data_IF_383519357773
#
_entry.id   IF_383519357773
#
_cell.length_a   1.000
_cell.length_b   1.000
_cell.length_c   1.000
_cell.angle_alpha   90.00
_cell.angle_beta   90.00
_cell.angle_gamma   90.00
#
_symmetry.space_group_name_H-M   'P 1'
#
loop_
_entity.id
_entity.type
_entity.pdbx_description
1 polymer ?
#
# COMPACT_ATOMS: atom_id res chain seq x y z
N UNK A 1 -24.50 14.46 -14.70
CA UNK A 1 -23.62 13.23 -15.04
C UNK A 1 -22.53 13.89 -15.30
N UNK A 2 -22.20 15.43 -15.50
CA UNK A 2 -20.59 15.47 -16.15
C UNK A 2 -19.70 16.09 -15.05
N UNK A 3 -20.47 16.66 -13.53
CA UNK A 3 -19.53 16.85 -12.47
C UNK A 3 -18.75 15.77 -12.22
N UNK A 4 -19.53 14.87 -11.94
CA UNK A 4 -19.08 13.11 -11.05
C UNK A 4 -17.90 12.74 -12.08
N UNK A 5 -17.63 13.49 -13.41
CA UNK A 5 -16.69 12.56 -14.38
C UNK A 5 -15.77 13.29 -13.91
N UNK A 6 -15.66 14.88 -13.64
CA UNK A 6 -14.41 16.01 -13.84
C UNK A 6 -14.28 15.41 -12.01
N UNK A 7 -14.89 15.40 -11.11
CA UNK A 7 -14.78 15.32 -9.76
C UNK A 7 -13.48 13.75 -9.41
N UNK A 8 -14.50 12.88 -10.73
CA UNK A 8 -13.41 11.40 -10.25
C UNK A 8 -12.47 11.27 -10.99
N UNK A 9 -12.08 12.67 -12.18
CA UNK A 9 -10.79 12.65 -12.81
C UNK A 9 -10.02 13.71 -12.23
N UNK A 10 -10.46 14.19 -11.08
CA UNK A 10 -9.24 14.76 -10.12
C UNK A 10 -9.22 14.51 -9.28
N UNK A 11 -9.78 13.33 -8.35
CA UNK A 11 -9.58 12.04 -7.69
C UNK A 11 -8.43 11.43 -8.00
N UNK A 12 -8.05 11.12 -9.30
CA UNK A 12 -7.15 10.09 -10.11
C UNK A 12 -5.93 10.65 -9.62
N UNK A 13 -5.95 12.34 -9.84
CA UNK A 13 -4.38 12.79 -9.99
C UNK A 13 -3.83 12.50 -8.66
N UNK A 14 -3.96 12.65 -7.56
CA UNK A 14 -3.39 12.72 -6.21
C UNK A 14 -2.86 10.48 -6.24
N UNK A 15 -3.92 9.87 -6.68
CA UNK A 15 -4.21 8.67 -6.80
C UNK A 15 -2.43 8.05 -7.56
N UNK A 16 -2.72 8.40 -8.81
CA UNK A 16 -0.92 8.54 -9.71
C UNK A 16 0.13 8.81 -9.34
N UNK A 17 -0.16 10.17 -8.28
CA UNK A 17 1.16 10.94 -7.94
C UNK A 17 1.63 9.79 -6.59
N UNK A 18 0.87 9.28 -5.91
CA UNK A 18 0.77 8.13 -5.12
C UNK A 18 1.64 6.97 -5.20
N UNK A 19 0.61 6.04 -6.41
CA UNK A 19 1.29 5.13 -7.33
C UNK A 19 2.36 5.35 -8.12
N UNK A 20 2.96 6.48 -8.30
CA UNK A 20 4.17 6.79 -9.04
C UNK A 20 5.43 6.56 -7.74
N UNK A 21 5.30 7.56 -6.57
CA UNK A 21 6.17 7.37 -5.61
C UNK A 21 6.19 5.86 -4.88
N UNK A 22 5.32 4.99 -5.46
CA UNK A 22 5.28 3.59 -4.68
C UNK A 22 6.33 2.89 -5.78
N UNK A 23 6.33 3.38 -7.22
CA UNK A 23 6.92 2.62 -8.31
C UNK A 23 8.43 3.21 -7.77
N UNK A 24 8.63 4.54 -7.80
CA UNK A 24 9.88 4.63 -7.42
C UNK A 24 10.85 4.11 -6.74
N UNK A 25 9.86 3.67 -5.17
CA UNK A 25 10.71 3.13 -4.31
C UNK A 25 10.94 1.78 -4.43
N UNK A 26 9.74 1.05 -5.67
CA UNK A 26 10.00 -0.13 -5.50
C UNK A 26 11.30 -0.47 -6.71
N UNK A 27 11.36 0.63 -7.53
CA UNK A 27 12.29 1.01 -8.67
C UNK A 27 13.72 0.97 -8.37
N UNK A 28 14.60 1.67 -7.09
CA UNK A 28 15.39 1.88 -6.17
C UNK A 28 15.62 0.61 -5.48
N UNK A 29 15.02 0.38 -5.06
CA UNK A 29 14.95 -1.25 -4.30
C UNK A 29 15.30 -2.03 -5.20
N UNK A 30 14.76 -2.33 -6.21
CA UNK A 30 14.73 -3.25 -7.86
C UNK A 30 16.33 -3.08 -7.87
N UNK A 31 16.66 -1.91 -8.11
CA UNK A 31 18.06 -1.65 -8.71
C UNK A 31 19.41 -1.92 -7.80
N UNK A 32 18.71 -0.98 -6.37
CA UNK A 32 19.93 -1.59 -4.89
C UNK A 32 20.45 -2.89 -5.19
N UNK A 33 19.37 -4.15 -5.21
CA UNK A 33 19.03 -5.33 -5.28
C UNK A 33 19.99 -5.84 -6.06
N UNK A 34 20.37 -5.39 -6.80
CA UNK A 34 21.01 -5.55 -8.31
C UNK A 34 22.27 -4.58 -8.59
N UNK A 35 22.72 -4.23 -7.20
CA UNK A 35 24.09 -3.74 -7.11
C UNK A 35 24.23 -2.02 -7.99
N UNK A 36 23.37 -1.78 -8.59
CA UNK A 36 23.38 -0.82 -9.51
C UNK A 36 23.89 0.44 -9.18
N UNK A 37 24.87 1.27 -8.48
CA UNK A 37 25.98 2.31 -8.43
C UNK A 37 24.02 3.54 -7.86
N UNK A 38 24.07 4.22 -6.50
CA UNK A 38 22.85 5.08 -6.65
C UNK A 38 23.68 6.15 -7.37
N UNK A 39 24.28 6.71 -7.53
CA UNK A 39 24.70 7.63 -9.02
C UNK A 39 24.12 7.81 -10.34
N UNK A 40 24.15 6.48 -10.74
CA UNK A 40 23.38 5.94 -11.96
C UNK A 40 22.12 5.82 -11.36
N UNK A 41 21.48 5.12 -10.31
CA UNK A 41 19.91 5.09 -10.34
C UNK A 41 19.22 6.48 -10.54
N UNK A 42 20.28 7.40 -9.43
CA UNK A 42 19.64 8.73 -9.53
C UNK A 42 19.83 9.47 -10.97
N UNK A 43 20.79 9.51 -11.37
CA UNK A 43 21.17 10.19 -12.91
C UNK A 43 19.43 9.50 -13.98
N UNK A 44 19.51 7.96 -14.19
CA UNK A 44 17.87 7.33 -14.63
C UNK A 44 16.90 7.90 -14.52
N UNK A 45 16.67 7.71 -13.04
CA UNK A 45 14.97 8.22 -12.35
C UNK A 45 15.29 10.29 -12.48
N UNK A 46 16.17 10.76 -12.74
CA UNK A 46 16.24 12.10 -12.66
C UNK A 46 16.27 12.89 -11.34
N UNK A 47 16.64 12.33 -10.18
CA UNK A 47 16.66 12.42 -8.88
C UNK A 47 17.68 12.57 -8.55
N UNK A 48 17.88 13.29 -7.09
CA UNK A 48 18.61 13.55 -6.23
C UNK A 48 19.37 12.24 -5.77
N UNK A 49 21.23 12.61 -5.81
CA UNK A 49 21.67 10.87 -4.80
C UNK A 49 21.16 11.21 -3.52
N UNK A 50 21.58 11.63 -2.88
CA UNK A 50 20.51 12.30 -1.19
C UNK A 50 19.13 11.49 -1.70
N UNK A 51 18.43 11.64 -2.18
CA UNK A 51 17.26 11.09 -2.24
C UNK A 51 17.20 9.72 -2.44
N UNK A 52 18.05 9.18 -3.37
CA UNK A 52 18.35 7.71 -3.37
C UNK A 52 18.31 6.78 -2.40
N UNK A 53 19.12 7.67 -1.66
CA UNK A 53 19.75 7.40 -0.13
C UNK A 53 18.62 7.23 0.72
N UNK A 54 17.60 8.52 0.91
CA UNK A 54 16.81 8.41 1.79
C UNK A 54 15.82 7.14 1.76
N UNK A 55 15.53 7.04 0.53
CA UNK A 55 14.75 6.29 0.06
C UNK A 55 15.24 4.61 -0.03
N UNK A 56 16.39 4.16 -0.14
CA UNK A 56 17.35 3.38 0.55
C UNK A 56 17.32 2.92 1.56
N UNK A 57 17.15 4.31 2.75
CA UNK A 57 17.36 4.12 4.31
C UNK A 57 15.85 3.91 4.96
N UNK A 58 14.46 4.28 3.96
CA UNK A 58 13.13 3.88 4.13
C UNK A 58 13.32 2.53 4.02
N UNK A 59 13.14 1.75 3.17
CA UNK A 59 13.20 0.57 2.39
C UNK A 59 13.78 -0.48 3.46
N UNK A 60 14.87 0.04 4.19
CA UNK A 60 15.77 -0.87 5.64
C UNK A 60 14.71 -0.59 6.51
N UNK A 61 14.16 0.34 6.59
CA UNK A 61 13.52 0.19 7.94
C UNK A 61 11.99 0.04 8.01
N UNK A 62 11.79 -0.12 6.93
CA UNK A 62 10.76 -0.80 6.24
C UNK A 62 10.43 -1.45 4.67
N UNK A 63 11.00 -2.86 5.22
CA UNK A 63 10.91 -3.73 4.23
C UNK A 63 9.55 -4.37 3.43
N UNK A 64 8.46 -4.07 3.97
CA UNK A 64 7.27 -4.55 3.58
C UNK A 64 6.69 -3.64 2.59
N UNK A 65 7.57 -2.49 2.44
CA UNK A 65 7.25 -1.62 1.61
C UNK A 65 7.38 -1.68 0.11
N UNK A 66 8.16 -2.89 -0.05
CA UNK A 66 8.46 -3.22 -1.28
C UNK A 66 7.65 -4.15 -1.97
N UNK A 67 6.67 -4.63 -1.00
CA UNK A 67 5.15 -5.40 -1.41
C UNK A 67 4.68 -4.78 -2.11
N UNK A 68 3.46 -4.92 -3.24
CA UNK A 68 2.06 -4.74 -3.42
C UNK A 68 1.31 -4.94 -2.53
N UNK A 69 0.77 -4.02 -2.19
CA UNK A 69 -0.49 -3.62 -0.82
C UNK A 69 -1.35 -3.20 -1.20
N UNK A 70 -2.55 -3.53 0.16
CA UNK A 70 -4.19 -3.56 -0.31
C UNK A 70 -4.65 -2.04 -0.73
N UNK A 71 -3.77 -0.80 -0.01
CA UNK A 71 -3.93 0.36 -0.47
C UNK A 71 -3.60 0.87 -1.83
N UNK A 72 -2.49 -0.08 -2.69
CA UNK A 72 -2.25 -0.09 -3.82
C UNK A 72 -3.57 -0.17 -4.35
N UNK A 73 -4.22 -1.15 -4.36
CA UNK A 73 -5.10 -1.86 -5.13
C UNK A 73 -6.41 -0.56 -4.88
N UNK A 74 -6.70 0.23 -3.80
CA UNK A 74 -7.46 1.29 -3.42
C UNK A 74 -6.95 2.24 -4.71
N UNK A 75 -5.80 2.55 -4.48
CA UNK A 75 -4.93 3.41 -5.74
C UNK A 75 -5.20 3.71 -7.16
N UNK A 76 -5.43 1.98 -7.36
CA UNK A 76 -5.11 1.61 -8.60
C UNK A 76 -6.70 2.21 -9.31
N UNK A 77 -7.72 1.46 -8.08
CA UNK A 77 -8.91 1.91 -9.01
C UNK A 77 -8.85 3.43 -8.84
N UNK A 78 -9.26 4.04 -8.01
CA UNK A 78 -8.68 5.39 -7.72
C UNK A 78 -8.34 6.21 -9.09
N UNK A 79 -6.75 5.71 -9.84
CA UNK A 79 -6.43 6.13 -11.08
C UNK A 79 -6.79 5.44 -12.13
N UNK A 80 -8.07 4.78 -12.11
CA UNK A 80 -8.70 4.55 -13.10
C UNK A 80 -8.12 3.09 -13.77
N UNK A 81 -7.08 2.74 -13.25
CA UNK A 81 -6.15 1.41 -13.79
C UNK A 81 -7.08 0.47 -13.64
N UNK A 82 -7.67 -0.40 -12.68
CA UNK A 82 -8.71 -1.65 -12.60
C UNK A 82 -10.13 -0.68 -12.46
N UNK A 83 -10.98 -1.35 -12.66
CA UNK A 83 -12.37 -1.30 -12.83
C UNK A 83 -12.70 -1.84 -10.77
N UNK A 84 -13.88 -1.28 -10.46
CA UNK A 84 -14.55 -1.59 -9.01
C UNK A 84 -14.31 -2.82 -8.65
N UNK A 85 -15.11 -3.81 -9.62
CA UNK A 85 -15.37 -5.44 -9.13
C UNK A 85 -13.55 -5.90 -9.54
N UNK A 86 -13.22 -5.59 -10.30
CA UNK A 86 -11.52 -5.96 -10.10
C UNK A 86 -10.56 -5.69 -8.87
N UNK A 87 -11.64 -4.60 -8.30
CA UNK A 87 -10.68 -3.84 -6.79
C UNK A 87 -10.77 -5.35 -6.06
N UNK A 88 -12.36 -5.42 -5.65
CA UNK A 88 -13.20 -5.90 -4.83
C UNK A 88 -12.51 -7.61 -4.61
N UNK A 89 -12.35 -8.06 -5.81
CA UNK A 89 -11.96 -9.49 -6.59
C UNK A 89 -10.68 -9.21 -5.41
N UNK A 90 -9.45 -8.25 -5.90
CA UNK A 90 -8.22 -8.72 -5.32
C UNK A 90 -8.18 -8.29 -3.79
N UNK A 91 -8.90 -7.45 -3.45
CA UNK A 91 -8.76 -7.30 -1.68
C UNK A 91 -9.94 -8.04 -1.62
N UNK A 92 -10.47 -9.03 -1.70
CA UNK A 92 -11.05 -10.02 -1.23
C UNK A 92 -10.56 -11.62 -0.78
N UNK A 93 -9.56 -11.47 -1.71
CA UNK A 93 -8.70 -12.17 -1.92
C UNK A 93 -7.25 -12.56 -1.41
N UNK A 94 -7.29 -11.07 -0.74
CA UNK A 94 -5.89 -10.50 -0.18
C UNK A 94 -5.82 -11.70 0.95
N UNK A 95 -4.47 -12.11 1.55
CA UNK A 95 -4.05 -12.73 2.26
C UNK A 95 -3.58 -11.54 3.53
N UNK A 96 -4.76 -10.87 4.22
CA UNK A 96 -4.32 -10.10 5.36
C UNK A 96 -3.61 -10.98 6.69
N UNK A 97 -3.02 -9.67 7.06
CA UNK A 97 -2.05 -9.98 8.28
C UNK A 97 -2.59 -9.43 8.92
N UNK A 98 -3.22 -9.36 9.81
CA UNK A 98 -3.89 -8.85 11.50
C UNK A 98 -2.55 -7.96 12.18
N UNK A 99 -2.66 -6.48 12.89
CA UNK A 99 -2.09 -6.71 13.50
C UNK A 99 -2.30 -7.04 15.10
N UNK A 100 -0.70 -7.57 15.45
CA UNK A 100 -0.67 -8.01 16.65
C UNK A 100 0.21 -7.44 17.78
N UNK A 101 0.29 -7.50 18.73
CA UNK A 101 1.56 -6.98 19.98
C UNK A 101 3.11 -8.12 19.92
N UNK A 102 4.35 -7.11 19.79
CA UNK A 102 4.72 -7.81 19.08
C UNK A 102 5.72 -8.70 20.29
N UNK A 103 5.80 -10.10 20.02
CA UNK A 103 6.26 -10.87 21.37
C UNK A 103 7.46 -10.79 22.31
N UNK A 104 8.36 -9.44 21.46
CA UNK A 104 9.69 -9.44 22.48
C UNK A 104 9.71 -8.11 23.36
N UNK A 105 8.68 -7.37 23.24
CA UNK A 105 7.89 -6.38 24.29
C UNK A 105 7.08 -7.00 25.76
N UNK A 106 8.06 -7.06 26.38
CA UNK A 106 7.36 -7.68 27.93
C UNK A 106 6.18 -6.58 28.33
N UNK A 107 6.31 -5.20 27.64
CA UNK A 107 5.32 -4.28 28.25
C UNK A 107 4.21 -4.41 27.36
N UNK A 108 4.23 -4.63 26.43
CA UNK A 108 2.87 -5.33 25.70
C UNK A 108 2.69 -3.62 24.70
N UNK A 109 3.45 -2.38 24.39
CA UNK A 109 2.99 -1.27 24.16
C UNK A 109 3.37 -1.91 22.56
N UNK A 110 4.22 -2.03 21.82
CA UNK A 110 4.55 -2.47 21.02
C UNK A 110 3.23 -3.09 19.86
N UNK A 111 2.44 -2.26 19.03
CA UNK A 111 1.81 -2.93 18.36
C UNK A 111 2.03 -3.10 16.44
N UNK A 112 2.46 -3.85 16.20
CA UNK A 112 3.04 -4.81 15.07
C UNK A 112 1.70 -4.45 13.67
N UNK A 113 1.71 -3.66 13.15
CA UNK A 113 1.17 -2.82 11.98
C UNK A 113 0.49 -4.50 11.24
N UNK A 114 -0.71 -4.27 10.92
CA UNK A 114 -1.06 -5.67 9.40
C UNK A 114 -1.59 -5.14 8.30
N UNK A 115 -1.01 -6.00 7.65
CA UNK A 115 -2.15 -5.14 6.03
C UNK A 115 -3.42 -4.95 5.92
N UNK A 116 -3.82 -5.49 7.23
CA UNK A 116 -5.06 -5.09 7.15
C UNK A 116 -5.87 -3.39 7.57
N UNK A 117 -4.62 -3.04 8.56
CA UNK A 117 -5.07 -1.87 9.04
C UNK A 117 -4.82 -0.66 8.21
N UNK A 118 -3.71 -0.91 6.83
CA UNK A 118 -3.95 0.09 5.62
C UNK A 118 -5.31 -0.04 4.98
N UNK A 119 -6.66 -1.17 4.88
CA UNK A 119 -8.06 -0.94 4.69
C UNK A 119 -7.79 0.27 5.96
N UNK A 120 -7.98 -0.28 6.67
CA UNK A 120 -8.80 0.68 8.13
C UNK A 120 -8.72 2.19 7.61
N UNK A 121 -6.88 2.69 7.60
CA UNK A 121 -6.60 3.60 6.76
C UNK A 121 -7.20 4.33 5.69
N UNK A 122 -7.59 3.14 5.01
CA UNK A 122 -7.75 4.33 3.17
C UNK A 122 -9.10 4.56 3.35
N UNK A 123 -9.69 4.29 4.20
CA UNK A 123 -11.58 4.82 4.16
C UNK A 123 -12.05 5.73 3.53
N UNK A 124 -10.63 6.53 3.07
CA UNK A 124 -11.06 8.39 1.85
C UNK A 124 -11.16 7.39 0.41
N UNK A 125 -10.48 6.16 0.26
CA UNK A 125 -10.57 5.67 -0.65
C UNK A 125 -11.49 4.48 -1.06
N UNK A 126 -11.85 3.70 -0.01
CA UNK A 126 -12.87 2.41 0.35
C UNK A 126 -14.56 2.94 0.78
N UNK A 127 -15.35 3.20 -0.30
CA UNK A 127 -16.74 3.11 0.71
C UNK A 127 -17.17 2.53 1.68
N UNK A 128 -17.90 2.93 2.26
CA UNK A 128 -18.61 2.11 3.33
C UNK A 128 -19.02 1.03 3.31
N UNK A 129 -20.10 0.70 1.81
CA UNK A 129 -20.68 -0.67 1.50
C UNK A 129 -19.48 -1.25 1.39
N UNK A 130 -18.02 -0.96 0.20
CA UNK A 130 -17.23 -1.58 0.09
C UNK A 130 -16.60 -1.95 1.52
N UNK A 131 -16.20 -1.26 2.10
CA UNK A 131 -15.99 -1.81 3.38
C UNK A 131 -16.75 -2.71 4.07
N UNK A 132 -17.92 -2.69 4.36
CA UNK A 132 -18.93 -3.74 4.75
C UNK A 132 -18.50 -4.78 4.54
N UNK A 133 -18.71 -5.06 2.80
CA UNK A 133 -18.63 -6.34 2.41
C UNK A 133 -16.85 -6.86 2.67
N UNK A 134 -15.86 -6.26 2.59
CA UNK A 134 -14.69 -6.54 2.93
C UNK A 134 -14.41 -6.86 4.35
N UNK A 135 -15.16 -6.43 5.40
CA UNK A 135 -14.78 -7.16 6.56
C UNK A 135 -15.71 -7.92 6.73
N UNK A 136 -17.11 -8.34 6.08
CA UNK A 136 -17.63 -9.62 6.49
C UNK A 136 -16.89 -10.99 5.49
N UNK A 137 -16.27 -10.65 4.57
CA UNK A 137 -15.42 -11.80 3.38
C UNK A 137 -14.44 -12.00 4.60
N UNK A 138 -13.84 -11.06 4.90
CA UNK A 138 -12.72 -11.22 5.94
C UNK A 138 -13.06 -12.18 7.46
N UNK A 139 -14.25 -11.49 7.71
CA UNK A 139 -14.78 -12.05 9.25
C UNK A 139 -14.05 -13.76 9.95
N UNK A 140 -13.70 -14.55 8.96
CA UNK A 140 -13.69 -15.74 9.38
C UNK A 140 -12.06 -16.20 9.70
N UNK A 141 -11.56 -15.22 8.78
CA UNK A 141 -10.08 -15.18 8.92
C UNK A 141 -9.57 -14.08 9.79
N UNK A 142 -10.41 -13.41 10.23
CA UNK A 142 -9.74 -12.77 11.35
C UNK A 142 -9.91 -13.32 12.55
N UNK A 143 -11.60 -14.17 12.94
CA UNK A 143 -11.84 -15.07 13.75
C UNK A 143 -10.48 -15.69 14.15
N UNK A 144 -9.99 -16.69 12.91
CA UNK A 144 -9.22 -17.38 13.49
C UNK A 144 -7.66 -16.97 13.80
N UNK A 145 -7.31 -15.68 13.43
CA UNK A 145 -6.36 -15.20 13.77
C UNK A 145 -6.04 -13.92 15.29
N UNK A 146 -7.51 -14.20 15.59
CA UNK A 146 -7.60 -13.27 17.05
C UNK A 146 -8.04 -14.85 18.24
N UNK A 147 -7.63 -15.86 17.69
CA UNK A 147 -7.81 -17.34 18.51
C UNK A 147 -6.71 -18.03 18.75
N UNK A 148 -5.26 -17.04 18.31
CA UNK A 148 -4.19 -17.77 18.71
C UNK A 148 -3.75 -16.49 19.84
#
# INVERSE_FOLDING_TARGET
MALTDVERDLRAIPAEKELLQIKLLRAVAHATDNQVPQRVIAKNLAVTQPEVSRIVKKLRLNPAARDRSPREVLLEHAAKRIDHDRMMAELIAWDYTFGHLAEDDPLGESYVRGTWDQIERSRDLLGDDDYRVLLAATADRRAQANAL
#
